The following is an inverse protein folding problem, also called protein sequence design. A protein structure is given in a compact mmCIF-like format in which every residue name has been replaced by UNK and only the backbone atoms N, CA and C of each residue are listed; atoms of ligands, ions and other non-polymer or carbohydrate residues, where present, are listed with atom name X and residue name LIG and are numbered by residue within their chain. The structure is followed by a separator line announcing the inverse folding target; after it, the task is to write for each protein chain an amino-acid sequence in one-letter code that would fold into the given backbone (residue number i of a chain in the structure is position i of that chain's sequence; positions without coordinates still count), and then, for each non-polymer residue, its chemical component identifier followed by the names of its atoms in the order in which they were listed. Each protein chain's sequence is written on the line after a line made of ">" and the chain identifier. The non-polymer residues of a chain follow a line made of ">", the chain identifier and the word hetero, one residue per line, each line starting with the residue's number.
data_IF_519770035439
#
_entry.id   IF_519770035439
#
_cell.length_a   1.000
_cell.length_b   1.000
_cell.length_c   1.000
_cell.angle_alpha   90.00
_cell.angle_beta   90.00
_cell.angle_gamma   90.00
#
_symmetry.space_group_name_H-M   'P 1'
#
loop_
_entity.id
_entity.type
_entity.pdbx_description
1 polymer ?
#
# COMPACT_ATOMS: atom_id res chain seq x y z
N UNK A 1 -13.62 -6.43 25.14
CA UNK A 1 -12.74 -7.14 24.21
C UNK A 1 -12.72 -7.40 23.09
N UNK A 2 -13.61 -7.84 22.39
CA UNK A 2 -13.72 -7.73 21.22
C UNK A 2 -13.51 -6.67 20.10
N UNK A 3 -13.86 -5.57 20.77
CA UNK A 3 -13.97 -4.30 19.80
C UNK A 3 -12.36 -3.48 20.20
N UNK A 4 -11.54 -4.02 21.44
CA UNK A 4 -10.50 -3.50 21.53
C UNK A 4 -9.60 -4.62 20.69
N UNK A 5 -9.55 -5.59 20.44
CA UNK A 5 -8.87 -7.01 20.05
C UNK A 5 -8.83 -6.42 18.39
N UNK A 6 -10.68 -6.06 17.66
CA UNK A 6 -10.82 -5.95 16.33
C UNK A 6 -9.72 -4.47 15.90
N UNK A 7 -9.61 -2.92 17.13
CA UNK A 7 -9.34 -2.19 16.89
C UNK A 7 -7.45 -2.45 16.96
N UNK A 8 -6.76 -3.06 18.07
CA UNK A 8 -5.56 -3.48 18.13
C UNK A 8 -5.15 -4.22 16.86
N UNK A 9 -5.76 -4.90 16.33
CA UNK A 9 -5.76 -5.62 14.89
C UNK A 9 -5.60 -4.67 14.24
N UNK A 10 -6.62 -3.51 13.88
CA UNK A 10 -6.44 -3.15 12.70
C UNK A 10 -5.70 -1.81 12.89
N UNK A 11 -5.50 -1.49 13.82
CA UNK A 11 -4.36 -0.38 14.33
C UNK A 11 -3.02 -0.85 14.11
N UNK A 12 -3.09 -2.19 14.65
CA UNK A 12 -1.88 -3.45 14.39
C UNK A 12 -1.49 -3.74 12.67
N UNK A 13 -2.03 -3.64 12.07
CA UNK A 13 -2.24 -3.94 10.64
C UNK A 13 -2.47 -2.71 9.35
N UNK A 14 -2.62 -1.66 10.27
CA UNK A 14 -2.45 -0.17 9.41
C UNK A 14 -1.18 0.44 9.53
N UNK A 15 -0.67 0.39 11.22
CA UNK A 15 0.54 0.64 11.91
C UNK A 15 1.75 -0.37 10.75
N UNK A 16 1.70 -1.66 10.73
CA UNK A 16 2.13 -2.47 10.37
C UNK A 16 2.32 -2.12 8.62
N UNK A 17 1.16 -1.52 7.85
CA UNK A 17 1.34 -1.40 6.67
C UNK A 17 1.91 0.34 6.57
N UNK A 18 1.59 0.86 7.10
CA UNK A 18 2.58 2.44 7.39
C UNK A 18 3.82 2.02 7.99
N UNK A 19 4.50 1.51 8.80
CA UNK A 19 5.94 1.02 9.34
C UNK A 19 6.38 0.30 8.63
N UNK A 20 5.73 -0.53 7.01
CA UNK A 20 6.18 -1.66 6.28
C UNK A 20 6.75 -0.53 4.82
N UNK A 21 5.74 0.60 4.94
CA UNK A 21 5.69 1.44 3.98
C UNK A 21 7.33 2.53 3.92
N UNK A 22 7.46 2.91 5.34
CA UNK A 22 8.11 3.96 6.42
C UNK A 22 9.23 3.41 6.16
N UNK A 23 9.26 1.85 6.31
CA UNK A 23 10.78 1.40 6.52
C UNK A 23 11.45 1.21 4.81
N UNK A 24 10.25 0.88 3.77
CA UNK A 24 11.07 1.04 2.65
C UNK A 24 11.31 2.48 1.85
N UNK A 25 10.60 3.31 2.34
CA UNK A 25 10.98 4.67 2.06
C UNK A 25 12.13 5.32 2.44
N UNK A 26 12.32 4.36 4.09
CA UNK A 26 13.71 4.98 4.60
C UNK A 26 15.00 4.40 4.02
N UNK A 27 14.52 3.50 3.48
CA UNK A 27 15.76 2.39 2.85
C UNK A 27 16.06 2.79 1.44
N UNK A 28 15.46 3.25 0.50
CA UNK A 28 15.25 4.49 -0.46
C UNK A 28 15.97 5.19 -0.25
N UNK A 29 15.79 6.22 0.58
CA UNK A 29 16.69 7.37 0.85
C UNK A 29 18.02 7.37 1.07
N UNK A 30 17.88 5.69 2.36
CA UNK A 30 19.91 5.80 2.10
C UNK A 30 20.35 4.86 1.32
N UNK A 31 19.70 4.27 0.00
CA UNK A 31 20.06 4.22 -1.00
C UNK A 31 20.71 5.28 -1.89
N UNK A 32 19.54 6.40 -1.92
CA UNK A 32 19.75 7.63 -2.78
C UNK A 32 20.92 8.14 -2.23
N UNK A 33 21.11 8.36 -1.05
CA UNK A 33 22.57 9.04 -0.32
C UNK A 33 23.97 8.43 -0.57
N UNK A 34 23.73 6.89 -0.78
CA UNK A 34 24.97 6.12 -1.57
C UNK A 34 25.04 6.22 -2.70
N UNK A 35 24.12 5.98 -3.61
CA UNK A 35 24.54 6.98 -4.68
C UNK A 35 24.90 8.05 -4.81
N UNK A 36 24.38 9.22 -4.54
CA UNK A 36 25.25 10.51 -4.55
C UNK A 36 26.72 10.82 -4.06
N UNK A 37 26.69 9.94 -3.39
CA UNK A 37 28.51 9.81 -3.14
C UNK A 37 29.68 8.95 -4.02
N UNK A 38 28.76 7.84 -4.68
CA UNK A 38 29.63 6.89 -5.40
C UNK A 38 29.42 7.85 -6.86
N UNK A 39 28.32 8.98 -7.08
CA UNK A 39 29.10 10.11 -8.66
C UNK A 39 30.02 10.51 -8.19
N UNK A 40 29.67 11.74 -7.29
CA UNK A 40 30.86 11.96 -6.79
C UNK A 40 32.12 11.44 -6.76
N UNK A 41 32.08 10.20 -6.12
CA UNK A 41 33.81 9.92 -6.18
C UNK A 41 33.89 9.00 -7.54
N UNK A 42 33.09 8.81 -8.19
CA UNK A 42 33.07 8.70 -9.87
C UNK A 42 33.79 10.01 -10.49
N UNK A 43 33.35 11.20 -10.37
CA UNK A 43 34.03 12.62 -11.11
C UNK A 43 35.35 12.56 -11.07
N UNK A 44 35.61 12.46 -9.61
CA UNK A 44 36.65 12.81 -8.80
C UNK A 44 37.38 11.47 -9.01
N UNK A 45 37.38 10.27 -9.81
CA UNK A 45 38.63 9.23 -10.52
C UNK A 45 38.56 9.51 -11.95
N UNK A 46 37.86 10.04 -12.55
CA UNK A 46 38.03 10.65 -13.78
C UNK A 46 38.63 11.75 -14.44
N UNK A 47 39.14 12.33 -13.29
CA UNK A 47 40.11 13.65 -13.32
C UNK A 47 41.24 13.20 -13.44
N UNK A 48 42.35 12.15 -12.92
CA UNK A 48 43.64 11.38 -12.35
C UNK A 48 44.10 10.91 -13.58
N UNK A 49 42.76 10.00 -14.22
CA UNK A 49 42.99 9.66 -15.50
C UNK A 49 43.00 9.78 -16.62
N UNK A 50 42.63 11.36 -16.81
CA UNK A 50 42.68 12.39 -17.78
C UNK A 50 43.99 13.26 -17.84
N UNK A 51 44.39 13.57 -16.41
CA UNK A 51 45.46 14.05 -16.17
C UNK A 51 46.94 13.22 -16.50
N UNK A 52 46.56 12.03 -16.15
CA UNK A 52 48.17 11.02 -16.29
C UNK A 52 48.08 10.60 -17.35
N UNK A 53 47.10 10.51 -18.34
CA UNK A 53 46.86 9.98 -20.27
C UNK A 53 47.51 11.11 -20.37
N UNK A 54 46.98 12.50 -20.32
CA UNK A 54 47.88 13.74 -21.15
C UNK A 54 48.82 13.84 -20.77
N UNK A 55 49.87 13.80 -19.57
CA UNK A 55 50.93 13.92 -19.23
C UNK A 55 52.11 12.90 -20.02
N UNK A 56 51.36 11.57 -20.04
CA UNK A 56 52.08 10.43 -20.85
C UNK A 56 52.59 10.98 -22.41
N UNK A 57 51.33 11.52 -22.97
CA UNK A 57 51.27 11.76 -24.05
C UNK A 57 52.04 13.20 -24.31
N UNK A 58 52.29 14.11 -23.36
CA UNK A 58 53.53 15.37 -23.62
C UNK A 58 54.26 14.62 -23.36
N UNK A 59 55.11 13.57 -22.44
CA UNK A 59 56.08 13.17 -22.25
C UNK A 59 56.68 12.55 -23.69
N UNK A 60 55.75 12.18 -24.51
CA UNK A 60 56.02 11.06 -26.00
C UNK A 60 56.25 12.25 -26.79
N UNK A 61 55.17 13.28 -26.97
CA UNK A 61 55.52 14.41 -27.68
C UNK A 61 56.53 15.22 -27.61
N UNK A 62 56.63 15.32 -26.62
CA UNK A 62 58.41 16.09 -26.56
C UNK A 62 59.72 15.06 -25.79
N UNK A 63 59.28 14.06 -26.70
CA UNK A 63 60.66 13.13 -26.27
C UNK A 63 62.54 12.91 -25.94
N UNK A 64 62.58 13.87 -27.34
CA UNK A 64 63.54 14.34 -27.97
C UNK A 64 64.17 15.41 -26.56
N UNK A 65 63.24 16.43 -26.66
CA UNK A 65 64.14 17.47 -25.83
C UNK A 65 63.78 17.41 -24.24
N UNK A 66 62.82 16.51 -23.83
CA UNK A 66 63.11 15.75 -22.23
C UNK A 66 64.34 15.13 -21.88
N UNK A 67 64.60 14.01 -23.26
CA UNK A 67 65.57 13.04 -23.09
C UNK A 67 66.95 13.84 -23.05
N UNK A 68 67.45 15.02 -24.12
CA UNK A 68 68.59 16.14 -24.08
C UNK A 68 68.49 16.62 -22.34
N UNK A 69 67.15 17.27 -21.64
CA UNK A 69 67.24 17.71 -20.79
C UNK A 69 67.70 16.71 -19.49
N UNK A 70 67.28 15.36 -19.80
CA UNK A 70 68.26 14.35 -18.63
C UNK A 70 69.44 14.53 -18.75
N UNK A 71 69.94 14.01 -20.18
CA UNK A 71 71.60 14.02 -20.36
C UNK A 71 71.94 15.10 -19.77
N UNK A 72 71.84 16.18 -20.29
CA UNK A 72 72.36 17.76 -19.86
C UNK A 72 72.27 17.57 -18.05
N UNK A 73 71.37 17.37 -17.61
CA UNK A 73 71.55 17.03 -15.20
C UNK A 73 72.11 16.00 -15.39
N UNK A 74 72.21 15.40 -16.12
CA UNK A 74 73.07 13.70 -15.25
C UNK A 74 74.43 14.28 -16.19
N UNK A 75 74.98 14.14 -16.63
CA UNK A 75 76.23 14.91 -16.85
C UNK A 75 76.88 15.95 -16.79
N UNK A 76 76.43 16.45 -16.20
CA UNK A 76 76.53 17.78 -15.25
C UNK A 76 76.88 17.53 -14.00
N UNK A 77 76.35 17.07 -13.49
CA UNK A 77 76.18 15.64 -12.18
C UNK A 77 77.32 14.82 -12.62
N UNK A 78 77.96 14.39 -13.14
CA UNK A 78 79.14 13.13 -13.35
C UNK A 78 80.18 13.80 -13.35
N UNK A 79 80.15 15.51 -13.75
CA UNK A 79 81.39 16.50 -13.97
C UNK A 79 81.36 16.74 -12.55
N UNK A 80 80.55 16.61 -12.20
CA UNK A 80 80.80 17.29 -9.98
C UNK A 80 79.91 17.99 -9.58
N UNK A 81 79.35 18.83 -10.79
CA UNK A 81 78.51 20.22 -10.15
C UNK A 81 77.77 19.54 -9.20
N UNK A 82 77.27 20.39 -8.21
CA UNK A 82 76.33 20.56 -7.19
C UNK A 82 74.86 20.84 -7.55
N UNK A 83 73.88 20.40 -6.92
CA UNK A 83 72.74 20.61 -7.66
C UNK A 83 72.16 22.19 -7.75
N UNK A 84 72.51 22.52 -6.92
CA UNK A 84 72.63 24.29 -6.73
C UNK A 84 73.21 24.29 -7.88
N UNK A 85 74.49 24.30 -8.54
CA UNK A 85 74.54 24.63 -9.95
C UNK A 85 73.95 24.45 -10.74
N UNK A 86 73.34 22.99 -10.84
CA UNK A 86 72.32 22.44 -12.09
C UNK A 86 71.43 23.16 -12.17
N UNK A 87 70.54 23.87 -10.80
CA UNK A 87 69.65 24.54 -10.94
C UNK A 87 69.54 25.81 -11.37
N UNK A 88 70.89 26.57 -11.61
CA UNK A 88 71.09 27.87 -11.47
C UNK A 88 71.63 28.09 -12.75
N UNK A 89 72.36 26.90 -13.91
CA UNK A 89 72.59 26.96 -14.96
C UNK A 89 71.24 26.34 -16.10
N UNK A 90 70.70 26.36 -15.60
CA UNK A 90 68.93 25.44 -16.03
C UNK A 90 67.93 26.76 -16.19
N UNK A 91 68.07 27.24 -15.29
CA UNK A 91 67.43 28.79 -15.01
C UNK A 91 67.58 29.72 -16.11
N UNK A 92 69.06 29.71 -15.71
CA UNK A 92 69.55 31.29 -16.76
C UNK A 92 69.51 30.53 -18.45
N UNK A 93 69.13 29.30 -18.32
CA UNK A 93 69.09 28.65 -19.74
C UNK A 93 67.71 29.07 -20.28
N UNK A 94 66.86 28.66 -19.19
CA UNK A 94 65.45 28.75 -19.55
C UNK A 94 64.74 30.34 -19.59
N UNK A 95 65.65 31.27 -18.83
CA UNK A 95 65.35 33.27 -19.23
C UNK A 95 65.69 33.42 -20.48
N UNK A 96 66.96 33.13 -21.58
CA UNK A 96 67.35 33.09 -22.44
C UNK A 96 66.25 32.38 -23.69
N UNK A 97 65.56 31.16 -23.27
CA UNK A 97 64.53 30.76 -23.94
C UNK A 97 65.54 29.16 -24.95
N UNK A 98 66.00 28.71 -24.04
CA UNK A 98 67.31 28.10 -24.81
C UNK A 98 66.52 26.57 -24.88
N UNK A 99 66.42 25.72 -25.41
CA UNK A 99 65.95 24.26 -25.27
C UNK A 99 67.60 23.35 -25.10
N UNK A 100 67.16 22.38 -24.57
CA UNK A 100 65.52 22.05 -23.84
C UNK A 100 65.62 22.59 -22.41
N UNK A 101 66.30 23.64 -21.60
CA UNK A 101 66.04 24.26 -20.35
C UNK A 101 64.71 25.21 -20.31
N UNK A 102 64.03 25.24 -21.44
CA UNK A 102 62.68 25.98 -21.24
C UNK A 102 61.76 25.15 -20.44
N UNK A 103 61.70 23.83 -20.63
CA UNK A 103 60.89 22.97 -19.76
C UNK A 103 61.21 23.03 -18.78
N UNK A 104 62.58 23.56 -17.73
CA UNK A 104 62.44 23.26 -16.74
C UNK A 104 61.41 24.42 -15.69
N UNK A 105 60.95 23.72 -14.92
CA UNK A 105 60.72 24.44 -13.43
C UNK A 105 61.33 24.11 -12.44
N UNK A 106 61.24 22.96 -11.54
CA UNK A 106 62.21 23.11 -10.72
C UNK A 106 62.70 21.46 -10.51
N UNK A 107 63.89 21.63 -9.74
CA UNK A 107 64.02 20.28 -9.07
C UNK A 107 63.94 19.97 -7.85
N UNK A 108 63.95 18.77 -7.29
CA UNK A 108 64.25 18.35 -5.92
C UNK A 108 65.39 17.08 -5.55
N UNK A 109 66.49 17.78 -5.06
CA UNK A 109 67.65 17.03 -5.29
C UNK A 109 67.78 15.71 -4.84
N UNK A 110 66.96 15.88 -3.38
CA UNK A 110 66.86 14.54 -2.28
C UNK A 110 66.31 13.03 -3.17
N UNK A 111 65.03 13.39 -3.67
CA UNK A 111 64.57 12.33 -4.47
C UNK A 111 64.33 12.24 -6.24
N UNK A 112 65.38 13.62 -6.75
CA UNK A 112 65.83 13.07 -7.78
C UNK A 112 65.07 13.15 -8.83
N UNK A 113 64.14 14.32 -8.36
CA UNK A 113 62.68 14.37 -9.16
C UNK A 113 62.94 16.00 -9.93
N UNK A 114 62.81 15.70 -11.42
CA UNK A 114 62.92 17.25 -12.15
C UNK A 114 60.86 17.29 -12.39
N UNK A 115 61.09 18.37 -11.85
CA UNK A 115 59.73 19.26 -12.43
C UNK A 115 59.87 20.02 -13.34
N UNK A 116 58.94 19.70 -14.90
CA UNK A 116 58.97 20.17 -16.37
C UNK A 116 57.64 21.10 -16.34
N UNK A 117 57.76 22.34 -16.63
CA UNK A 117 56.43 22.67 -17.29
C UNK A 117 56.23 22.66 -18.46
N UNK A 118 55.73 22.07 -19.79
CA UNK A 118 55.01 22.20 -21.11
C UNK A 118 53.11 22.16 -21.42
N UNK A 119 53.46 22.75 -22.17
CA UNK A 119 51.94 23.56 -22.06
C UNK A 119 51.06 23.94 -21.74
N UNK A 120 51.30 24.58 -20.00
CA UNK A 120 50.89 25.15 -19.25
C UNK A 120 50.73 24.03 -17.65
N UNK A 121 51.47 22.71 -18.07
CA UNK A 121 51.03 21.80 -17.40
C UNK A 121 52.30 21.80 -16.84
N UNK A 122 52.61 21.22 -15.36
CA UNK A 122 53.69 21.16 -14.80
C UNK A 122 53.64 19.92 -14.15
N UNK A 123 54.12 18.52 -14.12
CA UNK A 123 54.84 17.69 -14.09
C UNK A 123 56.03 16.53 -13.56
N UNK A 124 55.95 15.98 -13.03
CA UNK A 124 57.54 15.68 -12.29
C UNK A 124 57.77 14.31 -12.98
N UNK A 125 59.54 14.01 -13.32
CA UNK A 125 59.80 13.02 -14.21
C UNK A 125 60.99 12.81 -13.28
N UNK A 126 60.98 11.53 -12.62
CA UNK A 126 62.45 11.14 -11.69
C UNK A 126 63.40 10.86 -12.57
N UNK A 127 64.72 11.26 -12.16
CA UNK A 127 66.07 11.24 -13.05
C UNK A 127 66.72 10.04 -12.95
N UNK A 128 66.45 9.25 -11.92
CA UNK A 128 66.67 7.76 -12.10
C UNK A 128 66.13 6.91 -12.86
N UNK A 129 64.99 7.29 -13.59
CA UNK A 129 64.30 6.25 -15.02
C UNK A 129 64.53 6.50 -16.21
N UNK A 130 64.45 5.98 -16.96
CA UNK A 130 64.51 6.76 -18.66
C UNK A 130 63.20 7.57 -18.94
N UNK A 131 62.99 8.42 -19.91
CA UNK A 131 62.19 9.26 -20.16
C UNK A 131 60.67 8.20 -20.21
N UNK A 132 61.30 7.28 -21.37
CA UNK A 132 60.29 6.22 -21.72
C UNK A 132 59.75 5.55 -20.18
N UNK A 133 60.25 4.67 -19.08
CA UNK A 133 59.76 4.70 -17.79
C UNK A 133 58.67 5.58 -17.67
N UNK A 134 59.37 6.71 -17.25
CA UNK A 134 58.35 7.74 -16.80
C UNK A 134 57.25 8.19 -17.66
N UNK A 135 57.25 8.18 -18.79
CA UNK A 135 55.23 7.86 -19.99
C UNK A 135 55.24 7.25 -19.06
N UNK A 136 55.68 5.31 -19.33
CA UNK A 136 54.67 4.32 -18.91
C UNK A 136 54.14 4.02 -17.44
N UNK A 137 55.09 5.02 -16.66
CA UNK A 137 54.67 4.86 -15.24
C UNK A 137 53.17 5.86 -15.03
N UNK A 138 53.19 7.28 -16.01
CA UNK A 138 51.80 7.98 -16.29
C UNK A 138 50.99 7.05 -17.03
N UNK A 139 50.87 6.29 -17.73
CA UNK A 139 50.01 5.17 -18.52
C UNK A 139 49.74 4.47 -17.31
N UNK A 140 50.25 3.74 -16.68
CA UNK A 140 50.29 2.67 -16.11
C UNK A 140 48.98 3.15 -14.87
N UNK A 141 49.38 4.35 -14.22
CA UNK A 141 48.37 5.51 -12.98
C UNK A 141 47.64 5.79 -14.02
N UNK A 142 47.00 6.18 -15.30
CA UNK A 142 45.71 5.95 -15.64
C UNK A 142 44.98 4.76 -15.91
N UNK A 143 45.51 4.01 -16.17
CA UNK A 143 44.92 2.74 -16.95
C UNK A 143 44.59 1.97 -15.06
N UNK A 144 45.48 2.13 -14.15
CA UNK A 144 45.17 1.85 -12.32
C UNK A 144 43.93 2.57 -11.95
N UNK A 145 43.99 3.84 -12.18
CA UNK A 145 42.89 4.47 -12.30
C UNK A 145 41.73 4.42 -12.90
N UNK A 146 41.74 4.14 -14.38
CA UNK A 146 40.75 3.34 -15.21
C UNK A 146 40.08 2.27 -14.63
N UNK A 147 40.61 1.22 -14.11
CA UNK A 147 39.94 -0.21 -13.57
C UNK A 147 39.28 0.09 -12.70
N UNK A 148 39.75 1.37 -11.61
CA UNK A 148 39.18 1.66 -10.27
C UNK A 148 37.86 2.01 -10.44
N UNK A 149 38.11 3.21 -11.70
CA UNK A 149 36.48 3.91 -12.35
C UNK A 149 35.52 2.79 -12.61
N UNK A 150 35.72 1.40 -13.62
CA UNK A 150 35.03 0.72 -13.87
C UNK A 150 34.66 -0.58 -12.33
N UNK A 151 35.11 -0.41 -11.60
CA UNK A 151 34.21 -1.12 -10.64
C UNK A 151 33.57 -0.11 -9.35
N UNK A 152 33.72 1.13 -9.73
CA UNK A 152 33.31 2.14 -9.16
C UNK A 152 31.94 2.22 -9.91
N UNK A 153 31.80 1.92 -11.20
CA UNK A 153 30.84 1.85 -12.04
C UNK A 153 29.99 0.78 -12.11
N UNK A 154 30.70 -0.46 -12.04
CA UNK A 154 29.46 -1.79 -11.39
C UNK A 154 28.78 -1.45 -10.19
N UNK A 155 29.71 -0.41 -9.45
CA UNK A 155 28.54 -0.62 -8.00
C UNK A 155 27.75 0.27 -7.54
N UNK A 156 27.87 1.33 -8.94
CA UNK A 156 26.63 2.50 -8.76
C UNK A 156 25.64 1.71 -9.64
N UNK A 157 26.00 0.89 -10.79
CA UNK A 157 24.84 0.18 -11.43
C UNK A 157 24.14 -0.84 -10.43
N UNK A 158 24.95 -1.84 -9.54
CA UNK A 158 24.73 -2.09 -8.23
C UNK A 158 23.37 -1.76 -7.59
N UNK A 159 23.69 -0.09 -7.31
CA UNK A 159 22.48 0.71 -6.14
C UNK A 159 21.57 1.21 -7.05
N UNK A 160 21.55 1.08 -8.46
CA UNK A 160 20.22 2.26 -9.39
C UNK A 160 19.72 0.22 -9.02
N UNK A 161 19.85 -0.77 -9.47
CA UNK A 161 19.22 -2.40 -9.16
C UNK A 161 18.20 -2.15 -7.64
N UNK A 162 19.53 -1.67 -7.01
CA UNK A 162 18.27 -2.33 -4.94
C UNK A 162 17.72 -0.98 -5.60
N UNK A 163 17.35 0.45 -6.06
CA UNK A 163 16.71 1.48 -5.49
C UNK A 163 15.36 0.82 -6.06
N UNK A 164 15.60 0.25 -7.55
CA UNK A 164 14.53 -0.35 -8.26
C UNK A 164 13.74 -1.30 -8.29
N UNK A 165 14.34 -1.74 -7.64
CA UNK A 165 13.63 -3.10 -7.01
C UNK A 165 13.11 -2.77 -5.48
N UNK A 166 13.65 -1.91 -4.80
CA UNK A 166 12.75 -1.14 -3.41
C UNK A 166 11.30 -0.43 -3.92
N UNK A 167 11.79 -0.16 -4.84
CA UNK A 167 10.33 1.29 -5.71
C UNK A 167 9.52 0.18 -6.25
N UNK A 168 9.83 -0.62 -6.99
CA UNK A 168 8.79 -2.02 -7.43
C UNK A 168 8.51 -2.67 -6.36
N UNK A 169 8.62 -3.20 -5.08
CA UNK A 169 8.34 -3.07 -3.79
C UNK A 169 6.94 -2.29 -3.46
N UNK A 170 7.21 -0.95 -3.11
CA UNK A 170 6.30 -0.20 -2.89
C UNK A 170 5.32 -0.03 -4.22
N UNK A 171 5.82 -0.34 -4.88
CA UNK A 171 4.22 -0.01 -5.86
C UNK A 171 4.02 -1.13 -5.91
N UNK A 172 4.50 -2.25 -6.25
CA UNK A 172 3.29 -3.69 -5.60
C UNK A 172 2.84 -3.74 -4.72
N UNK A 173 3.39 -3.10 -3.56
CA UNK A 173 2.42 -3.08 -2.05
C UNK A 173 1.49 -1.58 -2.30
N UNK A 174 1.70 -1.13 -3.09
CA UNK A 174 0.03 0.40 -3.12
C UNK A 174 -0.48 -0.24 -4.25
N UNK A 175 -0.03 -0.94 -5.27
CA UNK A 175 -0.99 -1.76 -6.15
C UNK A 175 -2.04 -2.76 -5.66
N UNK A 176 -1.30 -3.59 -4.33
CA UNK A 176 -2.06 -4.72 -3.96
C UNK A 176 -3.08 -3.99 -2.64
N UNK A 177 -2.74 -2.43 -2.75
CA UNK A 177 -3.31 -1.92 -1.87
C UNK A 177 -4.55 -1.11 -2.76
N UNK A 178 -5.54 -1.47 -3.31
CA UNK A 178 -6.55 -0.80 -4.32
C UNK A 178 -6.84 -0.10 -3.02
N UNK A 179 -7.42 1.44 -3.66
CA UNK A 179 -7.71 2.47 -2.76
C UNK A 179 -8.90 1.90 -1.94
N UNK A 180 -8.84 1.61 -0.61
CA UNK A 180 -10.04 1.44 0.17
C UNK A 180 -10.82 2.93 -0.21
N UNK A 181 -11.85 1.97 -0.49
CA UNK A 181 -12.85 3.12 -0.99
C UNK A 181 -13.07 4.18 0.54
N UNK A 182 -12.87 5.52 0.23
CA UNK A 182 -13.35 6.29 1.43
C UNK A 182 -14.57 5.76 2.25
N UNK A 183 -13.73 5.05 3.44
CA UNK A 183 -14.67 4.82 4.16
C UNK A 183 -15.69 5.16 4.56
N UNK A 184 -16.90 5.17 4.17
CA UNK A 184 -17.86 6.20 5.04
C UNK A 184 -18.27 6.06 6.38
N UNK A 185 -18.33 6.94 7.18
CA UNK A 185 -18.79 7.07 8.11
C UNK A 185 -19.94 5.85 8.62
N UNK A 186 -19.62 4.79 8.86
CA UNK A 186 -20.41 3.52 9.37
C UNK A 186 -21.88 4.42 10.33
N UNK A 187 -23.02 4.29 9.98
CA UNK A 187 -24.15 4.43 10.52
C UNK A 187 -23.94 3.66 11.73
N UNK A 188 -24.48 3.59 13.02
CA UNK A 188 -24.22 2.89 14.59
C UNK A 188 -24.96 1.94 13.98
N UNK A 189 -26.11 1.79 12.84
CA UNK A 189 -26.90 0.88 13.14
C UNK A 189 -26.45 -0.34 11.91
N UNK A 190 -25.49 -0.05 11.14
CA UNK A 190 -24.36 -1.18 10.51
C UNK A 190 -24.11 -2.03 10.88
N UNK A 191 -24.19 -2.23 12.21
CA UNK A 191 -23.50 -3.61 12.89
C UNK A 191 -24.80 -4.46 13.63
N UNK A 192 -25.91 -3.85 12.66
CA UNK A 192 -26.84 -4.70 13.04
C UNK A 192 -27.93 -5.44 11.34
N UNK A 193 -28.49 -6.20 11.63
CA UNK A 193 -29.27 -6.41 10.25
C UNK A 193 -30.55 -5.11 9.77
N UNK A 194 -30.26 -4.40 8.80
CA UNK A 194 -31.02 -3.04 8.68
C UNK A 194 -31.29 -2.91 6.84
N UNK A 195 -32.34 -2.45 6.80
CA UNK A 195 -32.41 -2.04 5.86
C UNK A 195 -34.10 -0.97 5.97
N UNK A 196 -33.64 0.27 4.80
CA UNK A 196 -35.13 1.36 4.59
C UNK A 196 -36.51 0.51 4.20
N UNK A 197 -37.15 0.76 4.54
CA UNK A 197 -38.95 0.11 4.05
C UNK A 197 -38.65 0.97 2.48
N UNK A 198 -39.96 0.31 2.06
CA UNK A 198 -40.12 1.22 0.54
C UNK A 198 -40.86 2.43 1.31
N UNK A 199 -41.46 2.86 2.03
CA UNK A 199 -41.80 3.79 2.57
C UNK A 199 -40.28 4.96 2.81
N UNK A 200 -39.36 4.26 3.14
CA UNK A 200 -38.18 4.88 3.44
C UNK A 200 -38.00 5.16 5.17
N UNK A 201 -38.22 4.18 6.07
CA UNK A 201 -38.16 4.31 7.25
C UNK A 201 -37.51 3.64 7.39
N UNK A 202 -36.45 3.25 8.89
CA UNK A 202 -35.65 2.40 8.48
C UNK A 202 -35.70 1.52 10.05
N UNK A 203 -35.40 0.38 9.39
CA UNK A 203 -36.14 -1.22 10.19
C UNK A 203 -34.61 -1.71 10.17
N UNK A 204 -34.22 -2.44 11.72
CA UNK A 204 -33.34 -2.71 12.18
C UNK A 204 -33.61 -3.79 12.87
N UNK A 205 -32.43 -4.94 12.47
CA UNK A 205 -32.98 -6.76 13.24
C UNK A 205 -31.70 -6.80 14.07
N UNK A 206 -31.83 -7.41 14.76
CA UNK A 206 -30.03 -7.80 15.85
C UNK A 206 -29.86 -9.42 14.46
N UNK A 207 -28.12 -9.71 15.16
CA UNK A 207 -27.61 -10.54 14.38
C UNK A 207 -27.91 -12.03 15.22
N UNK A 208 -28.16 -11.68 16.63
CA UNK A 208 -27.77 -12.69 17.38
C UNK A 208 -28.40 -12.15 18.95
N UNK A 209 -28.38 -13.05 20.14
CA UNK A 209 -29.08 -12.53 20.82
C UNK A 209 -28.05 -10.97 21.38
N UNK A 210 -26.85 -11.43 21.92
CA UNK A 210 -26.43 -10.22 22.70
C UNK A 210 -26.51 -9.07 21.16
N UNK A 211 -26.81 -8.78 20.21
CA UNK A 211 -27.26 -7.12 19.50
C UNK A 211 -28.31 -7.29 19.16
N UNK A 212 -29.48 -8.18 20.02
CA UNK A 212 -31.01 -8.14 20.32
C UNK A 212 -31.20 -7.01 21.59
N UNK A 213 -30.50 -7.63 22.57
CA UNK A 213 -29.96 -7.24 23.57
C UNK A 213 -30.06 -5.48 23.29
N UNK A 214 -28.56 -5.33 22.86
CA UNK A 214 -27.96 -3.69 22.48
C UNK A 214 -29.91 -2.85 22.18
N UNK A 215 -30.18 -4.06 20.53
CA UNK A 215 -30.97 -3.30 19.61
C UNK A 215 -32.09 -2.69 20.91
N UNK A 216 -33.00 -3.11 21.62
CA UNK A 216 -34.17 -3.70 22.61
C UNK A 216 -33.59 -2.61 23.88
N UNK A 217 -32.52 -2.04 24.31
CA UNK A 217 -32.46 -1.21 25.55
C UNK A 217 -31.80 -0.50 25.12
N UNK A 218 -30.53 -0.12 23.92
CA UNK A 218 -30.42 1.59 23.93
C UNK A 218 -30.69 2.32 22.40
N UNK A 219 -31.28 1.64 21.48
CA UNK A 219 -31.72 2.09 20.64
C UNK A 219 -33.76 2.10 20.17
N UNK A 220 -34.01 1.87 20.99
CA UNK A 220 -35.79 1.41 21.09
C UNK A 220 -35.89 3.14 21.43
N UNK A 221 -36.79 3.89 20.95
CA UNK A 221 -37.44 4.78 21.62
C UNK A 221 -38.69 4.42 21.51
N UNK A 222 -40.05 5.45 22.20
CA UNK A 222 -41.26 5.24 22.85
C UNK A 222 -42.20 5.05 21.76
N UNK A 223 -42.13 5.42 20.35
CA UNK A 223 -42.96 6.03 19.24
C UNK A 223 -42.57 4.46 18.51
N UNK A 224 -41.59 3.40 18.31
CA UNK A 224 -41.33 2.64 17.45
C UNK A 224 -41.98 1.27 17.81
N UNK A 225 -41.91 0.40 16.82
CA UNK A 225 -42.28 -0.84 16.82
C UNK A 225 -41.88 -2.03 16.79
N UNK A 226 -41.71 -3.01 17.99
CA UNK A 226 -41.18 -4.78 18.18
C UNK A 226 -41.31 -5.57 17.63
N UNK A 227 -41.00 -6.21 16.59
CA UNK A 227 -41.27 -7.61 15.84
C UNK A 227 -40.65 -8.65 16.67
N UNK A 228 -41.17 -9.76 16.80
CA UNK A 228 -40.43 -11.33 16.74
C UNK A 228 -41.41 -12.16 16.11
N UNK A 229 -41.07 -12.99 15.61
CA UNK A 229 -41.99 -14.09 14.72
C UNK A 229 -41.83 -15.21 16.09
N UNK A 230 -42.68 -15.96 15.77
CA UNK A 230 -43.51 -16.80 16.64
C UNK A 230 -42.82 -18.27 16.81
N UNK A 231 -41.55 -18.05 16.53
CA UNK A 231 -40.47 -19.46 16.51
C UNK A 231 -39.51 -18.71 17.42
N UNK A 232 -38.85 -20.12 18.04
CA UNK A 232 -37.40 -19.80 18.57
C UNK A 232 -36.49 -19.30 17.25
N UNK A 233 -35.51 -18.64 18.16
CA UNK A 233 -34.41 -18.18 16.93
C UNK A 233 -34.57 -16.80 16.54
N UNK A 234 -35.63 -16.65 16.29
CA UNK A 234 -36.15 -15.35 15.32
C UNK A 234 -35.35 -14.21 16.15
N UNK A 235 -34.90 -12.82 15.35
CA UNK A 235 -34.60 -11.37 15.59
C UNK A 235 -35.38 -10.68 16.30
N UNK A 236 -34.97 -9.76 17.12
CA UNK A 236 -36.06 -8.67 17.47
C UNK A 236 -36.06 -7.64 16.48
N UNK A 237 -36.59 -7.35 15.72
CA UNK A 237 -36.56 -6.38 14.95
C UNK A 237 -37.36 -5.30 15.12
N UNK A 238 -37.00 -3.72 14.43
CA UNK A 238 -38.01 -2.75 15.41
C UNK A 238 -37.58 -1.78 14.46
N UNK A 239 -38.55 -1.27 14.09
CA UNK A 239 -39.33 0.11 12.71
C UNK A 239 -38.81 1.21 13.79
N UNK A 240 -37.92 2.20 13.15
CA UNK A 240 -37.73 3.84 13.76
C UNK A 240 -38.92 4.05 13.68
N UNK A 241 -39.82 4.53 13.94
CA UNK A 241 -41.44 5.59 13.58
C UNK A 241 -40.60 6.71 13.10
N UNK A 242 -39.82 7.67 14.20
CA UNK A 242 -39.57 8.86 14.40
C UNK A 242 -41.14 9.73 14.64
N UNK A 243 -41.92 9.19 15.20
CA UNK A 243 -43.10 9.76 15.17
C UNK A 243 -44.53 9.63 13.90
N UNK A 244 -43.19 9.14 13.08
CA UNK A 244 -44.31 9.13 11.94
C UNK A 244 -45.51 7.96 11.90
N UNK A 245 -46.58 7.95 11.00
CA UNK A 245 -47.22 6.67 10.81
C UNK A 245 -46.80 5.73 10.29
N UNK A 246 -46.63 4.59 10.57
CA UNK A 246 -46.25 3.45 10.12
C UNK A 246 -46.67 2.92 8.93
N UNK A 247 -46.82 2.78 7.62
CA UNK A 247 -47.46 1.88 6.83
C UNK A 247 -47.54 0.45 7.39
N UNK A 248 -48.61 -0.13 6.73
CA UNK A 248 -49.02 -1.65 6.65
C UNK A 248 -47.68 -2.39 5.58
N UNK A 249 -47.32 -1.59 4.52
CA UNK A 249 -46.18 -2.14 3.94
C UNK A 249 -44.72 -2.39 4.53
N UNK A 250 -45.00 -1.20 5.22
CA UNK A 250 -43.39 -0.91 6.57
C UNK A 250 -43.41 -2.21 7.12
N UNK A 251 -44.60 -2.27 7.75
CA UNK A 251 -44.79 -3.51 8.59
C UNK A 251 -45.03 -5.15 8.19
N UNK A 252 -45.36 -4.97 7.54
CA UNK A 252 -45.09 -6.42 6.69
C UNK A 252 -43.40 -6.60 6.06
N UNK A 253 -42.73 -6.09 5.53
CA UNK A 253 -41.54 -5.69 5.12
C UNK A 253 -40.97 -6.37 6.51
N UNK A 254 -41.33 -4.95 7.94
CA UNK A 254 -40.05 -5.90 8.80
C UNK A 254 -40.84 -7.04 9.19
N UNK A 255 -41.96 -7.44 8.92
CA UNK A 255 -42.33 -9.08 9.38
C UNK A 255 -41.93 -9.85 8.85
N UNK A 256 -41.55 -9.92 7.59
CA UNK A 256 -40.55 -10.55 6.04
C UNK A 256 -39.77 -10.83 7.05
N UNK A 257 -38.55 -9.67 7.33
CA UNK A 257 -37.65 -9.00 8.09
C UNK A 257 -37.43 -10.80 9.33
N UNK A 258 -38.10 -10.08 10.24
CA UNK A 258 -37.82 -11.24 11.40
C UNK A 258 -38.21 -12.25 10.90
N UNK A 259 -39.15 -12.62 10.17
CA UNK A 259 -39.82 -14.33 10.22
C UNK A 259 -38.37 -15.30 9.06
N UNK A 260 -38.04 -14.19 7.85
CA UNK A 260 -36.83 -15.01 7.46
C UNK A 260 -35.21 -15.14 7.79
N UNK A 261 -34.77 -13.92 8.91
CA UNK A 261 -34.00 -14.41 9.35
C UNK A 261 -33.96 -15.27 10.97
N UNK A 262 -34.92 -15.80 11.08
CA UNK A 262 -35.46 -16.82 12.03
C UNK A 262 -35.18 -18.15 12.00
N UNK A 263 -35.15 -19.23 12.87
CA UNK A 263 -34.86 -20.51 12.97
C UNK A 263 -36.08 -21.07 11.94
N UNK A 264 -36.97 -20.52 11.91
CA UNK A 264 -38.09 -21.20 10.19
C UNK A 264 -37.19 -21.26 8.73
N UNK A 265 -36.40 -20.16 8.69
CA UNK A 265 -35.57 -20.67 7.80
C UNK A 265 -34.78 -21.61 7.31
N UNK A 266 -33.85 -22.68 8.56
CA UNK A 266 -32.92 -23.30 8.55
C UNK A 266 -34.14 -24.64 8.60
N UNK A 267 -35.39 -24.32 8.74
CA UNK A 267 -36.23 -25.78 8.83
C UNK A 267 -37.12 -25.59 7.84
N UNK A 268 -36.77 -24.84 6.75
CA UNK A 268 -37.44 -25.09 5.58
C UNK A 268 -39.16 -24.88 5.77
N UNK A 269 -39.44 -23.65 6.54
CA UNK A 269 -40.70 -23.68 6.55
C UNK A 269 -41.66 -22.67 5.79
N UNK A 270 -42.54 -23.05 4.94
CA UNK A 270 -43.29 -22.17 4.01
C UNK A 270 -44.02 -20.21 4.27
N UNK A 271 -44.16 -20.53 5.33
CA UNK A 271 -44.55 -19.56 6.38
C UNK A 271 -44.06 -19.15 8.21
N UNK A 272 -44.02 -18.44 8.53
CA UNK A 272 -44.39 -17.91 10.26
C UNK A 272 -45.23 -16.93 10.11
N UNK A 273 -45.95 -17.36 11.22
CA UNK A 273 -46.64 -15.77 12.09
C UNK A 273 -45.79 -15.02 12.79
N UNK A 274 -45.42 -13.75 12.53
CA UNK A 274 -45.24 -12.75 13.42
C UNK A 274 -45.83 -11.85 14.13
N UNK A 275 -45.68 -11.46 15.28
CA UNK A 275 -46.32 -10.42 15.92
C UNK A 275 -45.81 -8.79 16.49
N UNK A 276 -45.93 -8.22 16.58
CA UNK A 276 -45.54 -6.55 17.43
C UNK A 276 -46.32 -6.08 18.05
N UNK A 277 -45.74 -5.48 18.98
CA UNK A 277 -45.68 -4.77 19.90
C UNK A 277 -45.18 -3.31 20.53
N UNK A 278 -45.57 -2.72 21.24
CA UNK A 278 -44.71 -1.32 21.78
C UNK A 278 -43.46 -1.46 22.76
N UNK A 279 -42.24 -0.49 22.86
CA UNK A 279 -41.69 -0.98 23.94
C UNK A 279 -42.32 -0.73 25.47
N UNK A 280 -43.13 -0.79 25.61
CA UNK A 280 -43.83 -0.52 27.19
C UNK A 280 -44.56 -1.76 27.54
N UNK A 281 -44.88 -2.52 26.62
CA UNK A 281 -44.99 -4.21 26.51
C UNK A 281 -43.72 -4.92 26.44
N UNK A 282 -42.70 -4.76 26.40
CA UNK A 282 -41.14 -5.39 26.28
C UNK A 282 -40.33 -5.15 27.51
N UNK A 283 -40.68 -6.48 28.24
CA UNK A 283 -39.51 -6.25 29.99
C UNK A 283 -38.64 -7.49 29.80
N UNK A 284 -36.87 -7.14 30.45
CA UNK A 284 -36.47 -7.63 31.15
C UNK A 284 -36.65 -8.26 32.41
N UNK A 285 -37.49 -8.02 32.58
CA UNK A 285 -37.71 -8.64 34.55
C UNK A 285 -38.44 -9.84 34.51
N UNK A 286 -38.29 -10.88 34.68
CA UNK A 286 -39.34 -12.42 34.59
C UNK A 286 -39.94 -11.95 35.47
N UNK A 287 -40.78 -12.48 35.92
CA UNK A 287 -41.85 -13.33 36.82
C UNK A 287 -41.17 -13.83 38.16
N UNK A 288 -41.51 -13.52 39.35
CA UNK A 288 -40.97 -13.82 40.32
C UNK A 288 -40.31 -15.74 40.55
N UNK A 289 -39.21 -15.78 40.68
CA UNK A 289 -39.23 -16.95 40.23
C UNK A 289 -38.49 -17.96 39.17
N UNK A 290 -38.36 -16.55 37.99
CA UNK A 290 -37.64 -17.83 36.59
C UNK A 290 -36.89 -17.01 36.60
N UNK A 291 -36.12 -17.55 35.27
CA UNK A 291 -34.61 -17.02 34.71
C UNK A 291 -34.92 -16.59 33.28
N UNK A 292 -34.89 -15.79 32.90
CA UNK A 292 -34.38 -15.43 31.43
C UNK A 292 -33.56 -15.75 30.44
N UNK A 293 -33.32 -16.20 29.47
CA UNK A 293 -32.12 -16.57 28.89
C UNK A 293 -31.51 -15.20 28.27
N UNK A 294 -30.21 -15.25 27.93
CA UNK A 294 -29.61 -14.03 27.23
C UNK A 294 -30.47 -13.89 25.95
N UNK A 295 -30.76 -12.91 25.91
CA UNK A 295 -31.44 -12.15 24.39
C UNK A 295 -32.92 -12.56 24.57
N UNK A 296 -33.64 -12.93 25.79
CA UNK A 296 -35.34 -13.51 25.78
C UNK A 296 -35.85 -12.25 26.37
N UNK A 297 -37.12 -11.71 26.25
CA UNK A 297 -37.78 -10.79 26.65
C UNK A 297 -39.03 -11.49 27.01
N UNK A 298 -39.55 -10.36 27.72
CA UNK A 298 -41.16 -11.02 28.68
C UNK A 298 -42.32 -9.95 27.88
N UNK A 299 -42.90 -10.20 27.00
CA UNK A 299 -44.17 -9.27 26.45
C UNK A 299 -45.09 -9.66 27.03
N UNK A 300 -45.78 -8.66 27.61
CA UNK A 300 -47.12 -8.19 28.08
C UNK A 300 -48.10 -7.75 27.08
N UNK A 301 -49.41 -8.10 28.05
CA UNK A 301 -50.76 -7.16 26.89
C UNK A 301 -50.58 -8.05 25.45
N UNK A 302 -51.55 -6.92 24.66
CA UNK A 302 -52.02 -7.95 23.50
C UNK A 302 -51.05 -7.78 22.70
N UNK A 303 -51.02 -9.00 21.61
CA UNK A 303 -49.93 -8.76 20.16
C UNK A 303 -50.69 -8.51 19.17
N UNK A 304 -50.41 -7.51 18.35
CA UNK A 304 -50.74 -7.88 16.94
C UNK A 304 -49.86 -8.51 15.89
N UNK A 305 -50.52 -9.56 14.73
CA UNK A 305 -50.22 -9.90 14.21
C UNK A 305 -50.37 -10.27 12.91
N UNK A 306 -48.87 -10.41 12.32
CA UNK A 306 -48.70 -10.19 10.99
C UNK A 306 -48.61 -12.10 10.83
N UNK A 307 -50.02 -12.24 10.01
CA UNK A 307 -50.26 -13.79 9.62
C UNK A 307 -49.43 -14.70 8.76
N UNK A 308 -48.99 -15.46 8.09
CA UNK A 308 -48.67 -16.23 7.19
C UNK A 308 -47.58 -15.85 6.68
N UNK A 309 -46.59 -15.15 6.97
CA UNK A 309 -45.71 -14.55 6.73
C UNK A 309 -44.53 -15.19 5.84
N UNK A 310 -44.17 -15.04 4.62
CA UNK A 310 -43.45 -16.43 3.87
C UNK A 310 -41.89 -16.17 3.68
N UNK A 311 -41.31 -16.92 3.52
CA UNK A 311 -39.86 -17.08 3.94
C UNK A 311 -39.21 -16.22 2.73
N UNK A 312 -38.78 -15.10 2.21
CA UNK A 312 -38.09 -14.75 1.34
C UNK A 312 -37.40 -13.22 1.62
N UNK A 313 -36.48 -13.53 0.90
CA UNK A 313 -35.13 -12.19 1.30
C UNK A 313 -35.02 -11.81 -0.28
N UNK A 314 -34.98 -10.12 -0.61
CA UNK A 314 -33.62 -10.08 -1.83
C UNK A 314 -32.50 -9.75 -1.49
N UNK A 315 -31.29 -10.06 -2.32
CA UNK A 315 -29.89 -9.73 -2.04
C UNK A 315 -29.59 -8.72 -3.93
N UNK A 316 -29.57 -7.38 -3.40
CA UNK A 316 -29.01 -6.42 -4.51
C UNK A 316 -28.25 -5.42 -4.47
N UNK A 317 -27.92 -4.88 -5.61
CA UNK A 317 -27.22 -4.00 -5.79
C UNK A 317 -27.76 -2.54 -6.09
N UNK A 318 -27.04 -1.71 -5.35
CA UNK A 318 -27.32 -0.85 -5.45
C UNK A 318 -25.99 0.48 -5.67
N UNK A 319 -26.55 1.01 -7.15
CA UNK A 319 -25.12 1.96 -7.80
C UNK A 319 -25.66 3.62 -7.45
N UNK A 320 -24.89 4.40 -6.87
CA UNK A 320 -24.73 5.60 -6.68
C UNK A 320 -23.62 5.85 -7.35
N UNK A 321 -23.89 7.53 -7.86
CA UNK A 321 -23.26 8.14 -8.87
C UNK A 321 -21.06 7.78 -8.90
N UNK A 322 -20.64 7.05 -7.88
CA UNK A 322 -19.34 6.52 -7.69
C UNK A 322 -19.11 5.29 -6.36
N UNK A 323 -20.31 4.65 -6.16
CA UNK A 323 -20.11 3.61 -5.44
C UNK A 323 -21.06 2.29 -5.96
N UNK A 324 -20.41 1.14 -5.62
CA UNK A 324 -21.58 -0.19 -5.89
C UNK A 324 -21.42 -0.28 -4.01
N UNK A 325 -22.85 -0.73 -3.82
CA UNK A 325 -23.40 -1.50 -2.77
C UNK A 325 -23.99 -2.55 -2.50
N UNK A 326 -23.90 -3.32 -1.64
CA UNK A 326 -24.60 -4.53 -1.60
C UNK A 326 -25.94 -4.47 -0.36
N UNK A 327 -26.64 -4.28 -1.16
CA UNK A 327 -28.01 -4.01 -0.20
C UNK A 327 -29.01 -5.85 0.11
N UNK A 328 -29.67 -5.96 1.26
CA UNK A 328 -30.67 -7.03 1.26
C UNK A 328 -31.52 -7.21 2.98
N UNK A 329 -32.51 -7.41 2.35
CA UNK A 329 -33.85 -7.39 3.23
C UNK A 329 -35.03 -8.11 2.48
N UNK A 330 -36.22 -7.69 2.93
CA UNK A 330 -37.40 -8.07 2.45
C UNK A 330 -37.74 -7.33 0.44
N UNK A 331 -38.02 -8.61 0.17
CA UNK A 331 -38.18 -7.86 -1.45
C UNK A 331 -38.47 -7.24 -1.73
N UNK A 332 -39.47 -6.53 -1.59
CA UNK A 332 -40.62 -5.05 -1.65
C UNK A 332 -39.34 -4.15 -1.47
N UNK A 333 -39.23 -3.96 -0.18
CA UNK A 333 -38.12 -3.25 0.29
C UNK A 333 -36.91 -2.63 -0.83
N UNK A 334 -36.18 -4.22 -1.18
CA UNK A 334 -35.26 -3.95 -1.85
C UNK A 334 -35.27 -3.93 -3.26
N UNK A 335 -36.16 -3.97 -3.30
CA UNK A 335 -36.99 -3.64 -5.33
C UNK A 335 -37.17 -2.58 -5.57
N UNK A 336 -37.58 -1.27 -4.57
CA UNK A 336 -37.01 0.11 -4.76
C UNK A 336 -35.81 0.09 -4.69
N UNK A 337 -34.98 0.07 -4.06
CA UNK A 337 -33.64 0.48 -3.58
C UNK A 337 -32.81 -0.30 -4.53
N UNK A 338 -32.85 -1.07 -5.16
CA UNK A 338 -31.71 -1.69 -5.71
C UNK A 338 -31.90 -1.86 -7.38
N UNK A 339 -30.84 -1.02 -8.18
CA UNK A 339 -30.94 -1.00 -9.23
C UNK A 339 -30.99 -2.84 -9.99
N UNK A 340 -30.36 -3.64 -9.35
CA UNK A 340 -30.33 -5.18 -9.73
C UNK A 340 -30.87 -5.84 -8.12
N UNK A 341 -31.75 -7.16 -8.49
CA UNK A 341 -31.69 -7.98 -7.47
C UNK A 341 -31.66 -9.28 -7.90
N UNK A 342 -31.98 -10.34 -6.75
CA UNK A 342 -31.86 -11.58 -6.76
C UNK A 342 -32.62 -11.69 -5.84
N UNK A 343 -34.47 -12.73 -5.70
CA UNK A 343 -34.99 -13.18 -4.98
C UNK A 343 -34.00 -14.53 -4.07
N UNK A 344 -33.81 -14.59 -2.88
CA UNK A 344 -33.63 -15.83 -2.21
C UNK A 344 -34.69 -16.40 -1.71
N UNK A 345 -34.89 -17.50 -1.28
CA UNK A 345 -36.30 -18.55 -0.48
C UNK A 345 -34.97 -19.63 0.24
N UNK A 346 -35.77 -20.25 1.18
CA UNK A 346 -35.05 -21.44 1.82
C UNK A 346 -35.05 -22.69 1.01
N UNK A 347 -33.85 -23.15 1.16
CA UNK A 347 -33.45 -24.03 -0.37
C UNK A 347 -31.93 -25.34 0.29
N UNK A 348 -31.30 -25.79 -0.63
CA UNK A 348 -30.81 -27.41 -0.41
C UNK A 348 -29.05 -26.45 -0.72
N UNK A 349 -29.06 -25.02 -1.45
CA UNK A 349 -27.02 -24.34 -1.65
C UNK A 349 -26.70 -24.05 -0.47
N UNK A 350 -25.55 -24.35 -0.31
CA UNK A 350 -24.73 -23.69 1.10
C UNK A 350 -24.82 -22.06 0.81
N UNK A 351 -24.58 -21.39 1.61
CA UNK A 351 -24.54 -19.63 1.85
C UNK A 351 -23.54 -19.32 0.59
N UNK A 352 -22.12 -20.08 1.18
CA UNK A 352 -20.74 -19.27 0.47
C UNK A 352 -21.37 -20.00 -1.40
N UNK A 353 -21.82 -21.06 -1.67
CA UNK A 353 -22.21 -20.91 -2.93
C UNK A 353 -23.10 -19.84 -3.37
N UNK A 354 -24.14 -20.14 -2.88
CA UNK A 354 -25.16 -19.45 -3.39
C UNK A 354 -24.95 -18.21 -3.17
N UNK A 355 -24.27 -17.56 -2.43
CA UNK A 355 -23.43 -16.50 -2.50
C UNK A 355 -22.63 -15.37 -4.08
N UNK A 356 -21.76 -16.70 -4.46
CA UNK A 356 -21.40 -16.70 -5.51
C UNK A 356 -22.41 -16.73 -6.49
N UNK A 357 -23.10 -17.66 -6.88
CA UNK A 357 -23.98 -17.48 -7.57
C UNK A 357 -24.95 -16.40 -7.50
N UNK A 358 -25.19 -15.64 -6.77
CA UNK A 358 -25.77 -14.43 -6.81
C UNK A 358 -25.42 -13.26 -7.19
N UNK A 359 -24.03 -13.43 -6.56
CA UNK A 359 -22.85 -11.93 -8.10
C UNK A 359 -22.33 -12.44 -8.55
N UNK A 360 -22.37 -13.54 -9.33
CA UNK A 360 -22.47 -14.02 -10.61
C UNK A 360 -23.87 -13.15 -11.54
N UNK A 361 -24.95 -13.62 -10.92
CA UNK A 361 -26.11 -13.01 -11.58
C UNK A 361 -26.53 -11.92 -11.76
N UNK A 362 -26.10 -10.99 -10.28
CA UNK A 362 -25.88 -9.50 -10.27
C UNK A 362 -25.27 -9.14 -11.25
N UNK A 363 -24.56 -9.55 -11.70
CA UNK A 363 -23.16 -9.26 -12.69
C UNK A 363 -23.37 -9.18 -13.79
N UNK A 364 -24.11 -10.35 -14.15
CA UNK A 364 -24.84 -10.10 -15.61
C UNK A 364 -25.76 -9.75 -16.13
N UNK A 365 -26.85 -9.03 -14.96
CA UNK A 365 -27.54 -7.84 -15.42
C UNK A 365 -27.48 -6.55 -15.07
N UNK A 366 -26.26 -6.21 -15.29
CA UNK A 366 -25.84 -4.85 -15.19
C UNK A 366 -24.82 -4.65 -16.68
N UNK A 367 -24.63 -3.33 -17.15
CA UNK A 367 -23.57 -3.21 -18.48
C UNK A 367 -22.14 -3.72 -17.96
N UNK A 368 -21.37 -3.52 -18.76
CA UNK A 368 -20.42 -3.95 -18.66
C UNK A 368 -19.43 -3.23 -17.66
N UNK A 369 -19.52 -1.55 -17.75
CA UNK A 369 -18.84 -1.00 -16.74
C UNK A 369 -18.78 -0.96 -15.49
N UNK A 370 -20.15 -1.82 -15.22
CA UNK A 370 -20.50 -1.99 -14.15
C UNK A 370 -20.02 -3.68 -13.21
N UNK A 371 -20.26 -4.44 -14.20
CA UNK A 371 -20.13 -5.75 -14.07
C UNK A 371 -18.56 -5.65 -13.45
N UNK A 372 -17.57 -5.63 -13.54
CA UNK A 372 -15.86 -5.44 -12.92
C UNK A 372 -15.77 -5.13 -11.87
N UNK A 373 -16.80 -3.83 -11.79
CA UNK A 373 -17.02 -3.73 -10.08
C UNK A 373 -17.89 -4.60 -8.74
N UNK A 374 -18.82 -4.92 -9.72
CA UNK A 374 -19.95 -6.04 -8.99
C UNK A 374 -18.73 -7.38 -8.76
N UNK A 375 -17.74 -7.87 -9.52
CA UNK A 375 -17.29 -8.97 -9.54
C UNK A 375 -15.97 -8.66 -8.73
N UNK A 376 -15.74 -7.64 -8.50
CA UNK A 376 -14.22 -7.22 -7.29
C UNK A 376 -15.21 -7.22 -5.87
N UNK A 377 -16.41 -6.93 -5.73
CA UNK A 377 -17.11 -6.75 -4.42
C UNK A 377 -16.76 -8.27 -3.63
N UNK A 378 -16.21 -8.17 -2.25
CA UNK A 378 -16.09 -9.51 -1.61
C UNK A 378 -17.47 -10.77 -1.75
N UNK A 379 -17.46 -11.93 -1.59
CA UNK A 379 -18.57 -12.53 -1.71
C UNK A 379 -19.27 -12.64 -0.06
N UNK A 380 -18.49 -12.31 0.59
CA UNK A 380 -18.78 -12.16 2.47
C UNK A 380 -19.87 -10.82 2.40
N UNK A 381 -19.76 -10.24 1.74
CA UNK A 381 -20.99 -9.24 1.69
C UNK A 381 -22.23 -9.22 0.96
N UNK A 382 -22.26 -10.58 0.07
CA UNK A 382 -23.56 -11.17 -0.53
C UNK A 382 -23.96 -12.03 0.88
N UNK A 383 -23.19 -12.83 1.20
CA UNK A 383 -23.12 -13.93 2.06
C UNK A 383 -23.65 -13.29 3.42
N UNK A 384 -23.16 -12.29 4.03
CA UNK A 384 -23.61 -12.00 4.92
C UNK A 384 -25.50 -11.18 5.25
N UNK A 385 -26.09 -11.54 3.70
CA UNK A 385 -27.64 -11.16 3.98
C UNK A 385 -28.06 -12.71 3.92
N UNK A 386 -27.43 -13.88 3.72
CA UNK A 386 -28.00 -15.19 3.22
C UNK A 386 -28.50 -15.48 4.77
N UNK A 387 -29.83 -15.57 5.01
CA UNK A 387 -30.23 -15.98 6.27
C UNK A 387 -29.12 -17.70 6.97
N UNK A 388 -29.09 -18.17 8.28
CA UNK A 388 -28.61 -19.27 8.72
C UNK A 388 -29.25 -20.32 8.76
N UNK A 389 -28.38 -20.96 7.38
CA UNK A 389 -28.96 -21.98 7.02
C UNK A 389 -28.26 -22.34 5.66
N UNK A 390 -28.89 -23.12 4.15
CA UNK A 390 -29.17 -23.04 3.31
C UNK A 390 -29.77 -22.24 2.11
N UNK A 391 -29.82 -22.00 0.99
CA UNK A 391 -31.29 -20.91 0.30
C UNK A 391 -30.85 -21.83 -1.16
N UNK A 392 -31.76 -21.06 -1.94
CA UNK A 392 -32.04 -21.11 -3.13
C UNK A 392 -32.43 -19.87 -3.14
N UNK A 393 -31.92 -19.47 -5.15
CA UNK A 393 -32.17 -18.38 -5.69
C UNK A 393 -33.87 -18.68 -6.33
N UNK A 394 -34.29 -17.85 -6.24
CA UNK A 394 -35.64 -17.83 -6.97
C UNK A 394 -35.49 -17.77 -8.77
#
# INVERSE_FOLDING_TARGET
>A
NSALDEYYTKMGDIERGDEATKDVESEVARQQRILQRQEKALEALKEPIFKNKTVGDLIYLHFGDLQSLFTKVIEQKRLGKSWEQIIANLEEGKKVSNRPDIFFSSLEPNNQVLHVAIENKTFSLNLRQSIQANADHYYMRSKKAEKKLKGAEMQLQETLTKIEEAKKQVTQERENQQPLIKSRKKEWFEKFRWFYSSDGLLVIGGRDSTSNEVLIKKHVEPQDIIFHAEIMGAPFVVIKSKGKPIPEQTINEAAQLAASYSRAWKEMLSTVNVYWVTPEQVSKTPPSGQFLKKGSFMISGSKNFVRGVSLRIAIGVKLNDKHIRVVGGPVEAISVQANTFVEVVPGDQKSSQLAKDIRHRLSTKVSEDFKRSITAIPIQEFQGFIPLGRGKMK
#
